data_IF_172024074546
#
_entry.id   IF_172024074546
#
_cell.length_a   1.000
_cell.length_b   1.000
_cell.length_c   1.000
_cell.angle_alpha   90.00
_cell.angle_beta   90.00
_cell.angle_gamma   90.00
#
_symmetry.space_group_name_H-M   'P 1'
#
loop_
_entity.id
_entity.type
_entity.pdbx_description
1 polymer ?
#
# COMPACT_ATOMS: atom_id res chain seq x y z
N UNK A 1 14.38 -28.61 9.51
CA UNK A 1 13.73 -27.05 10.25
C UNK A 1 15.02 -26.00 11.18
N UNK A 2 15.38 -25.35 11.06
CA UNK A 2 16.78 -24.53 11.76
C UNK A 2 15.70 -23.27 12.20
N UNK A 3 15.66 -23.23 13.32
CA UNK A 3 14.76 -22.20 14.44
C UNK A 3 16.39 -20.81 14.21
N UNK A 4 15.75 -19.90 13.44
CA UNK A 4 16.69 -19.04 13.44
C UNK A 4 16.37 -18.00 14.57
N UNK A 5 16.91 -18.71 15.94
CA UNK A 5 17.33 -17.84 17.22
C UNK A 5 17.70 -16.22 17.12
N UNK A 6 16.84 -15.37 16.57
CA UNK A 6 17.06 -13.99 16.18
C UNK A 6 18.04 -13.64 17.67
N UNK A 7 19.43 -13.24 18.32
CA UNK A 7 20.37 -13.58 19.55
C UNK A 7 20.39 -11.96 19.43
N UNK A 8 19.49 -11.61 20.43
CA UNK A 8 19.84 -9.78 20.66
C UNK A 8 21.27 -9.31 20.42
N UNK A 9 21.87 -8.47 20.15
CA UNK A 9 23.25 -8.03 19.45
C UNK A 9 23.34 -7.18 20.90
N UNK A 10 22.57 -6.50 21.26
CA UNK A 10 22.69 -5.33 22.74
C UNK A 10 21.46 -5.36 22.93
N UNK A 11 21.95 -4.64 24.88
CA UNK A 11 20.52 -4.35 25.06
C UNK A 11 19.64 -2.65 24.62
N UNK A 12 18.92 -2.86 25.16
CA UNK A 12 18.34 -1.53 24.99
C UNK A 12 18.61 -0.99 26.62
N UNK A 13 18.75 0.12 26.56
CA UNK A 13 18.79 1.15 27.67
C UNK A 13 17.27 1.81 27.98
N UNK A 14 17.46 3.04 28.29
CA UNK A 14 15.74 3.35 28.75
C UNK A 14 14.71 3.73 27.70
N UNK A 15 13.68 3.56 27.47
CA UNK A 15 13.03 3.28 26.61
C UNK A 15 12.12 4.54 26.39
N UNK A 16 12.00 5.48 25.63
CA UNK A 16 11.10 7.08 25.48
C UNK A 16 10.43 6.93 24.19
N UNK A 17 9.26 7.18 24.17
CA UNK A 17 8.83 7.34 23.02
C UNK A 17 7.71 8.67 22.86
N UNK A 18 7.73 9.70 21.80
CA UNK A 18 7.16 10.46 22.03
C UNK A 18 5.36 10.50 21.56
N UNK A 19 4.71 11.26 22.51
CA UNK A 19 3.15 10.85 22.18
C UNK A 19 2.76 11.12 20.43
N UNK A 20 3.32 11.50 19.87
CA UNK A 20 3.02 11.04 18.33
C UNK A 20 3.66 9.81 17.76
N UNK A 21 4.34 9.32 18.26
CA UNK A 21 4.75 7.63 17.97
C UNK A 21 3.88 7.20 18.44
N UNK A 22 3.83 7.13 19.65
CA UNK A 22 2.88 6.22 20.07
C UNK A 22 1.36 6.28 19.35
N UNK A 23 0.68 7.50 19.62
CA UNK A 23 -0.16 7.33 18.29
C UNK A 23 -0.26 6.89 17.10
N UNK A 24 0.70 7.07 16.26
CA UNK A 24 1.38 6.46 15.25
C UNK A 24 0.93 4.94 15.31
N UNK A 25 1.71 4.57 16.46
CA UNK A 25 2.16 2.65 16.69
C UNK A 25 0.44 2.20 16.63
N UNK A 26 -0.45 3.21 17.60
CA UNK A 26 -1.41 2.48 17.93
C UNK A 26 -2.69 2.38 16.98
N UNK A 27 -2.10 3.48 15.48
CA UNK A 27 -3.46 3.60 14.70
C UNK A 27 -2.88 2.53 13.66
N UNK A 28 -1.78 1.93 13.79
CA UNK A 28 -1.35 1.08 12.58
C UNK A 28 -1.42 -0.41 13.90
N UNK A 29 -2.03 -0.45 14.94
CA UNK A 29 -1.71 -1.77 15.25
C UNK A 29 -1.25 -2.76 15.63
N UNK A 30 0.20 -1.78 15.64
CA UNK A 30 1.28 -2.04 15.96
C UNK A 30 1.78 -1.22 17.49
N UNK A 31 2.85 -2.26 18.06
CA UNK A 31 3.35 -2.25 19.57
C UNK A 31 4.74 -1.61 19.19
N UNK A 32 5.83 -0.76 20.19
CA UNK A 32 6.86 -0.46 20.36
C UNK A 32 7.89 -1.99 20.37
N UNK A 33 7.33 -2.83 20.69
CA UNK A 33 8.06 -4.20 20.81
C UNK A 33 8.21 -4.61 19.64
N UNK A 34 7.56 -4.89 18.64
CA UNK A 34 7.28 -5.03 16.66
C UNK A 34 8.71 -4.44 16.14
N UNK A 35 8.85 -3.57 16.87
CA UNK A 35 9.95 -2.71 16.04
C UNK A 35 11.57 -2.95 17.30
N UNK A 36 11.23 -2.59 18.24
CA UNK A 36 12.55 -2.92 18.96
C UNK A 36 13.11 -4.07 19.34
N UNK A 37 12.46 -5.14 18.77
CA UNK A 37 12.66 -6.61 19.00
C UNK A 37 13.30 -6.60 17.71
N UNK A 38 13.52 -6.14 16.35
CA UNK A 38 13.75 -6.00 15.25
C UNK A 38 15.18 -5.35 15.40
N UNK A 39 15.31 -4.08 16.00
CA UNK A 39 16.53 -2.87 16.36
C UNK A 39 17.41 -3.99 17.34
N UNK A 40 17.11 -4.48 18.38
CA UNK A 40 18.15 -5.36 18.67
C UNK A 40 18.52 -6.19 17.93
N UNK A 41 18.01 -7.27 17.06
CA UNK A 41 18.93 -7.90 16.35
C UNK A 41 19.30 -7.67 15.09
N UNK A 42 19.81 -6.35 14.78
CA UNK A 42 20.40 -5.94 13.91
C UNK A 42 19.38 -6.10 12.93
N UNK A 43 18.03 -5.41 12.25
CA UNK A 43 17.24 -5.55 11.49
C UNK A 43 16.90 -4.21 11.26
N UNK A 44 17.66 -3.42 10.84
CA UNK A 44 17.92 -1.72 10.93
C UNK A 44 16.57 -1.36 9.80
N UNK A 45 15.91 -2.14 9.51
CA UNK A 45 14.64 -1.38 8.95
C UNK A 45 15.05 -0.97 7.30
N UNK A 46 14.36 0.10 6.93
CA UNK A 46 14.34 1.31 6.26
C UNK A 46 15.72 2.11 6.28
N UNK A 47 16.90 1.73 6.38
CA UNK A 47 17.94 3.05 6.86
C UNK A 47 18.90 2.98 5.35
N UNK A 48 19.35 3.92 4.70
CA UNK A 48 20.49 3.61 3.46
C UNK A 48 21.61 3.36 3.90
N UNK A 49 22.10 3.10 2.47
CA UNK A 49 23.78 1.98 2.87
C UNK A 49 24.67 2.95 3.98
N UNK A 50 24.82 3.73 3.89
CA UNK A 50 25.88 4.79 4.73
C UNK A 50 25.46 4.70 6.26
N UNK A 51 24.09 4.63 6.46
CA UNK A 51 23.66 4.81 7.78
C UNK A 51 23.96 3.37 7.70
N UNK A 52 23.88 2.01 7.85
CA UNK A 52 23.54 0.86 7.94
C UNK A 52 25.09 0.41 8.18
N UNK A 53 26.59 0.70 7.45
CA UNK A 53 27.57 1.05 7.89
C UNK A 53 28.01 1.20 9.22
N UNK A 54 27.30 2.70 9.43
CA UNK A 54 28.00 3.65 10.47
C UNK A 54 27.03 2.70 12.01
N UNK A 55 26.09 1.86 11.85
CA UNK A 55 25.69 0.89 12.42
C UNK A 55 26.44 -0.24 12.78
N UNK A 56 27.05 -0.89 11.49
CA UNK A 56 27.82 -1.76 12.41
C UNK A 56 29.71 -1.12 12.98
N UNK A 57 29.52 -0.53 12.56
CA UNK A 57 30.81 0.89 13.13
C UNK A 57 30.30 0.32 14.93
N UNK A 58 29.20 1.32 15.14
CA UNK A 58 28.16 1.17 16.06
C UNK A 58 28.23 0.73 17.28
N UNK A 59 27.46 -0.64 16.71
CA UNK A 59 27.70 -1.97 17.49
C UNK A 59 29.36 -2.33 18.15
N UNK A 60 30.16 -2.08 17.10
CA UNK A 60 31.69 -2.42 17.66
C UNK A 60 32.47 -1.54 18.55
N UNK A 61 31.84 -0.04 18.47
CA UNK A 61 32.70 0.91 19.15
C UNK A 61 31.45 1.66 20.62
N UNK A 62 30.25 1.31 20.81
CA UNK A 62 29.14 1.25 21.79
C UNK A 62 28.59 2.67 21.29
N UNK A 63 28.06 3.38 19.91
CA UNK A 63 28.22 4.11 19.10
C UNK A 63 26.46 4.47 19.07
N UNK A 64 25.42 5.12 19.01
CA UNK A 64 24.36 5.29 18.99
C UNK A 64 24.08 4.45 17.66
N UNK A 65 22.83 3.65 17.64
CA UNK A 65 22.38 3.03 16.23
C UNK A 65 21.14 3.62 15.87
N UNK A 66 21.18 3.91 14.72
CA UNK A 66 19.79 3.87 13.69
C UNK A 66 19.19 2.93 13.33
N UNK A 67 17.49 2.51 13.59
CA UNK A 67 17.04 2.15 12.51
C UNK A 67 16.05 2.96 12.26
N UNK A 68 15.08 2.81 11.23
CA UNK A 68 14.04 3.54 10.78
C UNK A 68 13.15 2.33 9.85
N UNK A 69 11.92 1.97 10.17
CA UNK A 69 10.73 1.07 10.20
C UNK A 69 9.73 1.86 9.28
N UNK A 70 9.04 1.30 8.57
CA UNK A 70 7.85 1.50 8.08
C UNK A 70 6.76 1.15 9.46
N UNK A 71 5.60 1.87 9.95
CA UNK A 71 4.80 1.62 9.74
C UNK A 71 3.27 1.52 8.86
N UNK A 72 2.65 0.38 9.19
CA UNK A 72 1.92 0.56 7.97
C UNK A 72 1.07 1.52 7.43
N UNK A 73 1.00 3.24 8.57
CA UNK A 73 0.54 4.08 8.45
C UNK A 73 0.74 5.00 7.57
N UNK A 74 0.83 4.33 6.27
CA UNK A 74 0.79 5.35 4.53
C UNK A 74 -0.22 5.66 3.72
N UNK A 75 -0.48 4.55 2.66
CA UNK A 75 -1.37 4.62 2.12
C UNK A 75 -2.56 4.14 2.67
N UNK A 76 -2.23 3.04 2.99
CA UNK A 76 -3.58 2.62 4.50
C UNK A 76 -4.21 3.83 5.09
N UNK A 77 -3.38 4.23 5.96
CA UNK A 77 -3.97 5.33 6.83
C UNK A 77 -4.81 6.22 5.87
N UNK A 78 -4.56 6.86 4.29
CA UNK A 78 -5.11 7.48 3.75
C UNK A 78 -6.74 6.42 3.38
N UNK A 79 -6.54 5.23 2.75
CA UNK A 79 -7.74 4.84 2.81
C UNK A 79 -8.35 4.88 4.04
N UNK A 80 -8.07 4.46 5.28
CA UNK A 80 -8.98 4.96 6.31
C UNK A 80 -9.49 5.67 6.64
N UNK A 81 -9.40 7.06 6.22
CA UNK A 81 -9.79 8.12 6.29
C UNK A 81 -10.13 8.45 4.86
N UNK A 82 -10.43 7.99 3.62
CA UNK A 82 -11.17 8.11 2.59
C UNK A 82 -12.31 7.14 2.89
N UNK A 83 -12.42 5.97 3.73
CA UNK A 83 -13.67 5.67 3.81
C UNK A 83 -14.32 6.07 4.95
N UNK A 84 -14.25 6.77 5.67
CA UNK A 84 -14.55 7.66 6.51
C UNK A 84 -16.16 8.64 5.59
N UNK A 85 -15.54 9.03 4.18
CA UNK A 85 -16.66 9.52 2.76
C UNK A 85 -17.27 8.80 1.92
N UNK A 86 -17.23 7.32 2.59
CA UNK A 86 -18.08 6.25 1.81
C UNK A 86 -19.81 6.81 2.28
N UNK A 87 -20.12 6.75 1.67
CA UNK A 87 -21.81 6.44 2.23
C UNK A 87 -22.33 5.16 2.56
N UNK A 88 -23.44 5.50 3.92
CA UNK A 88 -23.32 4.15 4.82
C UNK A 88 -24.17 3.13 4.58
N UNK A 89 -24.89 3.53 3.38
CA UNK A 89 -26.08 2.52 2.13
C UNK A 89 -25.32 1.64 1.27
N UNK A 90 -23.70 1.85 1.30
CA UNK A 90 -23.11 1.29 0.44
C UNK A 90 -22.22 0.21 0.79
N UNK A 91 -22.75 -0.94 0.09
CA UNK A 91 -21.94 -2.08 0.31
C UNK A 91 -20.47 -2.11 0.09
N UNK A 92 -19.81 -2.26 0.96
CA UNK A 92 -18.11 -2.38 0.80
C UNK A 92 -17.75 -3.79 0.97
N UNK A 93 -16.49 -3.93 0.12
CA UNK A 93 -16.13 -5.48 0.20
C UNK A 93 -15.13 -4.45 0.43
N UNK A 94 -13.96 -5.28 1.24
CA UNK A 94 -12.51 -4.98 2.01
C UNK A 94 -12.12 -6.09 1.65
N UNK A 95 -10.52 -6.27 0.76
CA UNK A 95 -10.12 -7.36 0.54
C UNK A 95 -8.18 -7.06 0.40
N UNK A 96 -7.67 -7.71 1.66
CA UNK A 96 -6.39 -7.52 2.00
C UNK A 96 -5.70 -8.64 1.85
N UNK A 97 -4.20 -8.70 1.61
CA UNK A 97 -3.32 -9.70 1.99
C UNK A 97 -3.20 -9.93 3.69
N UNK A 98 -2.94 -8.85 4.50
CA UNK A 98 -2.77 -9.28 5.91
C UNK A 98 -3.72 -8.19 6.21
N UNK A 99 -4.50 -8.26 7.00
CA UNK A 99 -5.76 -7.35 7.73
C UNK A 99 -5.24 -5.95 8.47
N UNK A 100 -5.23 -4.82 7.79
CA UNK A 100 -4.35 -3.89 7.80
C UNK A 100 -5.18 -2.29 7.80
N UNK A 101 -6.60 -2.62 7.36
CA UNK A 101 -7.46 -1.30 7.01
C UNK A 101 -8.69 -1.78 8.27
N UNK A 102 -9.08 -0.55 8.83
CA UNK A 102 -10.05 -0.15 9.28
C UNK A 102 -10.96 0.43 9.12
N UNK A 103 -12.21 0.25 8.71
CA UNK A 103 -13.07 0.98 7.98
C UNK A 103 -14.31 0.77 9.03
N UNK A 104 -15.30 1.71 9.72
CA UNK A 104 -16.62 1.57 9.98
C UNK A 104 -17.34 1.75 9.26
N UNK A 105 -18.10 0.64 8.73
CA UNK A 105 -19.10 0.62 7.75
C UNK A 105 -20.18 -0.24 8.12
N UNK A 106 -21.13 -0.07 7.79
CA UNK A 106 -22.14 -0.95 8.71
C UNK A 106 -22.61 -2.41 7.91
N UNK A 107 -22.87 -1.82 6.17
CA UNK A 107 -22.18 -3.03 5.55
C UNK A 107 -21.11 -3.42 4.71
N UNK A 108 -19.96 -3.78 5.91
CA UNK A 108 -18.52 -4.19 5.38
C UNK A 108 -18.57 -5.67 5.31
N UNK A 109 -18.23 -6.24 4.52
CA UNK A 109 -17.61 -7.41 3.88
C UNK A 109 -15.88 -7.29 3.75
N UNK A 110 -15.54 -8.27 5.16
CA UNK A 110 -14.16 -8.55 4.42
C UNK A 110 -13.58 -10.05 4.31
N UNK A 111 -12.52 -9.61 3.32
CA UNK A 111 -11.77 -10.75 2.78
C UNK A 111 -10.33 -10.98 3.15
N UNK A 112 -9.23 -12.21 3.58
CA UNK A 112 -8.45 -11.71 3.83
C UNK A 112 -7.87 -13.24 2.93
N UNK A 113 -6.58 -13.09 2.08
CA UNK A 113 -5.93 -13.75 1.36
C UNK A 113 -5.00 -14.90 2.31
N UNK A 114 -5.22 -15.73 2.16
CA UNK A 114 -4.59 -17.07 3.08
C UNK A 114 -3.48 -17.57 2.10
N UNK A 115 -2.43 -18.11 2.82
CA UNK A 115 -0.91 -18.65 1.86
C UNK A 115 -1.11 -20.54 2.39
N UNK A 116 -0.98 -21.08 0.99
CA UNK A 116 -1.16 -22.60 2.05
C UNK A 116 -0.66 -23.06 3.29
N UNK A 117 -1.47 -23.72 3.50
CA UNK A 117 -1.36 -24.24 5.25
C UNK A 117 -1.94 -25.71 5.36
N UNK A 118 -1.58 -26.51 6.21
CA UNK A 118 -2.08 -27.61 6.73
C UNK A 118 -2.56 -28.66 5.81
N UNK A 119 -2.27 -28.71 4.48
CA UNK A 119 -2.89 -29.25 3.26
C UNK A 119 -3.61 -28.59 2.94
N UNK A 120 -4.13 -27.50 2.91
CA UNK A 120 -5.40 -26.83 2.37
C UNK A 120 -4.31 -25.75 1.32
N UNK A 121 -5.31 -25.16 0.11
CA UNK A 121 -4.89 -24.38 -1.27
C UNK A 121 -4.32 -23.05 -0.51
N UNK A 122 -3.99 -22.38 -0.76
CA UNK A 122 -3.94 -20.88 -0.97
C UNK A 122 -5.50 -20.58 -1.26
N UNK A 123 -5.60 -19.33 -0.91
CA UNK A 123 -6.86 -18.24 -1.42
C UNK A 123 -5.82 -17.14 -1.54
N UNK A 124 -6.04 -16.80 -3.24
CA UNK A 124 -5.55 -15.82 -3.17
C UNK A 124 -6.30 -14.32 -3.24
N UNK A 125 -5.95 -13.23 -3.35
CA UNK A 125 -6.20 -11.99 -3.69
C UNK A 125 -7.05 -12.19 -5.27
N UNK A 126 -6.64 -12.75 -6.13
CA UNK A 126 -7.34 -13.05 -7.45
C UNK A 126 -8.51 -13.80 -7.02
N UNK A 127 -8.58 -14.63 -6.33
CA UNK A 127 -9.93 -15.90 -5.96
C UNK A 127 -10.65 -14.64 -5.51
N UNK A 128 -10.15 -13.78 -4.64
CA UNK A 128 -11.22 -13.00 -3.60
C UNK A 128 -12.25 -12.26 -4.71
N UNK A 129 -11.11 -11.58 -5.50
CA UNK A 129 -11.76 -10.58 -6.54
C UNK A 129 -12.67 -11.24 -7.42
N UNK A 130 -12.60 -12.64 -7.65
CA UNK A 130 -13.83 -13.12 -8.52
C UNK A 130 -14.98 -13.43 -7.78
N UNK A 131 -14.55 -13.90 -6.29
CA UNK A 131 -15.99 -14.39 -5.49
C UNK A 131 -16.89 -12.91 -5.26
N UNK A 132 -15.93 -12.10 -4.84
CA UNK A 132 -16.42 -10.70 -4.85
C UNK A 132 -17.65 -10.26 -5.78
N UNK A 133 -17.84 -10.18 -6.85
CA UNK A 133 -18.86 -9.80 -7.98
C UNK A 133 -20.09 -10.65 -7.33
N UNK A 134 -20.01 -12.00 -7.00
CA UNK A 134 -21.32 -12.27 -6.45
C UNK A 134 -21.74 -11.83 -5.02
N UNK A 135 -21.18 -10.77 -4.51
CA UNK A 135 -21.89 -10.34 -3.16
C UNK A 135 -21.92 -8.74 -3.15
N UNK A 136 -22.61 -8.64 -4.42
CA UNK A 136 -23.23 -7.39 -5.28
C UNK A 136 -22.59 -6.12 -4.62
N UNK A 137 -21.25 -6.01 -4.49
CA UNK A 137 -20.49 -4.68 -3.82
C UNK A 137 -21.06 -3.58 -4.66
N UNK A 138 -21.03 -2.66 -3.79
CA UNK A 138 -21.18 -1.31 -4.39
C UNK A 138 -19.84 -0.54 -4.74
N UNK A 139 -18.61 -1.07 -4.09
CA UNK A 139 -17.54 -0.30 -3.85
C UNK A 139 -16.30 -1.89 -3.18
N UNK A 140 -15.53 -1.62 -4.28
CA UNK A 140 -14.26 -3.25 -3.69
C UNK A 140 -12.96 -2.19 -3.44
N UNK A 141 -12.51 -2.58 -2.28
CA UNK A 141 -10.87 -1.80 -1.38
C UNK A 141 -10.03 -3.06 -1.27
N UNK A 142 -9.28 -2.83 -2.26
CA UNK A 142 -8.32 -3.74 -2.34
C UNK A 142 -6.58 -3.36 -1.30
N UNK A 143 -6.61 -3.72 -0.38
CA UNK A 143 -5.81 -2.93 0.01
C UNK A 143 -3.81 -3.11 -0.34
N UNK A 144 -3.53 -3.63 -1.37
CA UNK A 144 -3.05 -3.66 -1.71
C UNK A 144 -2.75 -4.28 -3.28
N UNK A 145 -2.00 -3.59 -4.70
CA UNK A 145 -2.08 -4.15 -5.52
C UNK A 145 -0.19 -4.38 -5.90
N UNK A 146 0.42 -5.89 -6.51
CA UNK A 146 1.69 -6.21 -6.72
C UNK A 146 2.06 -6.86 -7.87
N UNK A 147 0.81 -7.54 -8.24
CA UNK A 147 0.96 -8.22 -9.60
C UNK A 147 -0.67 -8.32 -9.80
N UNK A 148 -0.80 -9.66 -11.13
CA UNK A 148 -1.59 -10.09 -11.59
C UNK A 148 -2.84 -9.68 -11.42
N UNK A 149 -3.24 -9.99 -9.72
CA UNK A 149 -4.81 -9.18 -9.69
C UNK A 149 -4.93 -7.54 -10.04
N UNK A 150 -3.88 -6.88 -10.22
CA UNK A 150 -4.14 -5.60 -10.84
C UNK A 150 -5.56 -5.70 -12.30
N UNK A 151 -5.28 -6.64 -13.46
CA UNK A 151 -6.29 -6.79 -13.71
C UNK A 151 -7.47 -7.92 -13.85
N UNK A 152 -7.90 -8.19 -12.40
CA UNK A 152 -8.99 -8.88 -11.79
C UNK A 152 -9.82 -7.24 -11.14
N UNK A 153 -8.89 -6.11 -10.81
CA UNK A 153 -9.38 -4.97 -10.14
C UNK A 153 -9.49 -4.28 -11.76
N UNK A 154 -8.86 -4.00 -12.49
CA UNK A 154 -9.46 -3.57 -14.04
C UNK A 154 -10.68 -3.85 -13.88
N UNK A 155 -11.13 -5.38 -14.39
CA UNK A 155 -12.21 -6.04 -14.73
C UNK A 155 -13.40 -5.04 -14.28
N UNK A 156 -13.36 -5.02 -12.96
CA UNK A 156 -14.27 -5.07 -11.70
C UNK A 156 -14.65 -3.08 -12.09
N UNK A 157 -13.37 -2.53 -12.06
CA UNK A 157 -13.43 -1.06 -12.05
C UNK A 157 -14.61 -0.86 -13.46
N UNK A 158 -14.44 -1.20 -14.81
CA UNK A 158 -14.75 -1.22 -15.75
C UNK A 158 -16.45 -2.24 -16.07
N UNK A 159 -16.70 -2.71 -15.04
CA UNK A 159 -18.00 -3.07 -14.71
C UNK A 159 -18.98 -2.58 -13.95
N UNK A 160 -18.59 -1.01 -13.12
CA UNK A 160 -19.91 -0.37 -12.82
C UNK A 160 -19.47 -0.38 -11.22
N UNK A 161 -18.34 -0.63 -10.67
CA UNK A 161 -17.87 -0.60 -9.42
C UNK A 161 -17.06 0.74 -8.74
N UNK A 162 -17.77 1.84 -9.56
CA UNK A 162 -17.23 3.22 -9.57
C UNK A 162 -16.86 3.67 -7.96
N UNK A 163 -15.95 4.71 -7.69
CA UNK A 163 -15.16 4.44 -6.39
C UNK A 163 -14.75 3.70 -5.82
N UNK A 164 -14.65 2.31 -6.33
CA UNK A 164 -13.36 1.29 -5.52
C UNK A 164 -11.87 1.92 -4.87
N UNK A 165 -10.99 1.94 -4.38
CA UNK A 165 -10.17 2.24 -4.29
C UNK A 165 -9.14 1.11 -3.74
N UNK A 166 -7.57 1.31 -4.12
CA UNK A 166 -6.60 0.42 -3.76
C UNK A 166 -5.47 0.94 -3.69
N UNK A 167 -4.30 0.41 -3.22
CA UNK A 167 -2.96 0.99 -3.40
C UNK A 167 -1.82 0.29 -4.02
N UNK A 168 -0.51 1.15 -4.38
CA UNK A 168 0.56 0.78 -5.20
C UNK A 168 1.29 0.77 -5.13
N UNK A 169 2.84 0.34 -5.05
CA UNK A 169 4.04 1.37 -4.73
C UNK A 169 4.28 1.62 -6.11
N UNK A 170 4.62 3.00 -5.81
CA UNK A 170 5.35 4.11 -7.07
C UNK A 170 5.91 5.27 -6.51
N UNK A 171 6.78 5.73 -7.38
CA UNK A 171 7.72 7.08 -6.94
C UNK A 171 7.30 8.40 -7.49
N UNK A 172 5.84 8.38 -8.10
CA UNK A 172 4.96 9.49 -8.33
C UNK A 172 3.63 8.91 -8.90
N UNK A 173 2.55 10.03 -9.43
CA UNK A 173 1.19 9.78 -9.41
C UNK A 173 1.49 9.10 -10.97
N UNK A 174 2.28 9.78 -12.00
CA UNK A 174 2.74 8.88 -13.25
C UNK A 174 2.98 7.67 -13.20
N UNK A 175 4.14 7.50 -12.02
CA UNK A 175 4.54 6.23 -12.35
C UNK A 175 4.10 4.80 -11.53
N UNK A 176 2.89 5.50 -10.51
CA UNK A 176 1.36 4.60 -10.51
C UNK A 176 0.88 3.88 -11.43
N UNK A 177 0.22 4.97 -12.34
CA UNK A 177 -0.28 4.56 -13.94
C UNK A 177 0.70 3.18 -14.34
N UNK A 178 1.67 3.67 -14.99
CA UNK A 178 2.52 2.93 -15.84
C UNK A 178 2.72 1.71 -14.90
N UNK A 179 2.90 1.18 -13.20
CA UNK A 179 2.94 0.58 -12.66
C UNK A 179 1.68 -0.82 -12.88
N UNK A 180 0.84 0.20 -12.54
CA UNK A 180 -0.45 -0.69 -12.46
C UNK A 180 -0.55 -1.01 -14.02
N UNK A 181 -0.70 -0.57 -15.20
CA UNK A 181 -0.35 -1.06 -16.71
C UNK A 181 0.66 -2.44 -16.78
N UNK A 182 1.82 -2.45 -15.84
CA UNK A 182 2.37 -3.40 -16.05
C UNK A 182 2.10 -4.41 -15.16
N UNK A 183 1.26 -4.49 -13.58
CA UNK A 183 0.78 -5.42 -13.08
C UNK A 183 -0.16 -5.81 -14.29
N UNK A 184 -0.94 -5.22 -14.55
CA UNK A 184 -2.33 -5.76 -15.27
C UNK A 184 -1.66 -6.67 -16.65
N UNK A 185 -0.74 -6.26 -16.89
CA UNK A 185 0.41 -6.78 -18.46
C UNK A 185 0.61 -8.31 -17.48
N UNK A 186 1.32 -8.31 -16.41
CA UNK A 186 2.14 -9.35 -15.20
C UNK A 186 0.81 -10.95 -15.01
N UNK A 187 -0.33 -10.48 -15.59
CA UNK A 187 -1.76 -11.54 -15.14
C UNK A 187 -1.57 -12.24 -15.78
N UNK A 188 -1.17 -12.64 -17.01
CA UNK A 188 -1.16 -13.43 -18.34
C UNK A 188 -1.59 -13.45 -18.87
N UNK A 189 -2.81 -12.68 -19.14
CA UNK A 189 -3.94 -12.88 -20.05
C UNK A 189 -3.55 -11.86 -21.35
N UNK A 190 -3.70 -12.43 -22.58
CA UNK A 190 -3.20 -12.22 -23.48
C UNK A 190 -4.40 -11.13 -24.31
N UNK A 191 -3.49 -9.58 -23.55
CA UNK A 191 -4.15 -8.63 -24.35
C UNK A 191 -3.34 -7.44 -24.63
N UNK A 192 -3.53 -6.96 -26.17
CA UNK A 192 -2.81 -6.00 -26.22
C UNK A 192 -2.55 -4.99 -25.62
N UNK A 193 -1.40 -4.34 -25.37
CA UNK A 193 -0.59 -3.13 -24.41
C UNK A 193 -1.34 -1.91 -24.78
N UNK A 194 -2.15 -1.41 -26.13
CA UNK A 194 -2.38 -0.04 -26.22
C UNK A 194 -4.41 -0.29 -25.44
N UNK A 195 -4.59 -1.65 -25.65
CA UNK A 195 -6.29 -2.12 -25.21
C UNK A 195 -5.78 -2.09 -23.24
N UNK A 196 -4.67 -2.22 -22.66
CA UNK A 196 -4.40 -2.62 -21.44
C UNK A 196 -4.65 -1.11 -20.87
N UNK A 197 -3.77 -0.15 -21.97
CA UNK A 197 -3.56 1.17 -21.57
C UNK A 197 -4.81 2.03 -21.50
N UNK A 198 -5.88 2.18 -22.99
CA UNK A 198 -7.46 2.59 -22.64
C UNK A 198 -7.84 2.42 -21.69
N UNK A 199 -7.71 0.60 -21.07
CA UNK A 199 -9.04 0.28 -19.95
C UNK A 199 -8.92 1.12 -19.07
N UNK A 200 -7.03 1.26 -18.10
CA UNK A 200 -6.55 1.94 -17.38
C UNK A 200 -7.10 3.07 -17.00
N UNK A 201 -6.57 4.09 -18.21
CA UNK A 201 -7.14 5.30 -18.92
C UNK A 201 -8.64 5.56 -18.41
N UNK A 202 -9.44 4.69 -18.98
CA UNK A 202 -10.93 4.62 -18.69
C UNK A 202 -11.51 4.23 -17.22
N UNK A 203 -10.65 3.81 -16.63
CA UNK A 203 -11.13 3.26 -15.20
C UNK A 203 -10.59 4.07 -13.93
N UNK A 204 -9.31 4.48 -14.28
CA UNK A 204 -8.83 5.12 -13.26
C UNK A 204 -9.18 6.93 -13.11
N UNK A 205 -9.73 7.08 -12.17
CA UNK A 205 -9.90 8.70 -12.30
C UNK A 205 -9.25 9.35 -11.24
N UNK A 206 -8.48 9.16 -10.42
CA UNK A 206 -7.64 9.96 -9.52
C UNK A 206 -6.63 9.19 -9.20
N UNK A 207 -5.73 9.82 -9.15
CA UNK A 207 -4.46 9.06 -8.30
C UNK A 207 -3.57 9.77 -7.41
N UNK A 208 -3.23 9.56 -6.17
CA UNK A 208 -2.83 10.25 -5.34
C UNK A 208 -1.48 9.74 -4.67
N UNK A 209 -0.56 10.57 -4.64
CA UNK A 209 0.81 9.98 -4.62
C UNK A 209 1.26 10.89 -3.06
N UNK A 210 2.01 9.75 -2.46
CA UNK A 210 2.03 10.22 -1.07
C UNK A 210 3.29 10.04 -0.82
N UNK A 211 4.55 11.08 -0.41
CA UNK A 211 5.80 11.09 -0.20
C UNK A 211 5.83 11.00 1.26
N UNK A 212 7.13 10.22 1.64
CA UNK A 212 7.76 9.89 2.57
C UNK A 212 9.33 11.09 2.97
N UNK A 213 9.15 12.09 3.70
CA UNK A 213 10.17 12.86 3.99
C UNK A 213 10.69 12.34 5.84
N UNK A 214 12.00 12.82 6.12
CA UNK A 214 12.33 12.18 7.30
C UNK A 214 10.73 13.16 8.14
N UNK A 215 10.56 12.71 9.57
CA UNK A 215 9.38 12.64 10.12
C UNK A 215 8.27 13.40 9.80
N UNK A 216 7.83 13.15 8.34
CA UNK A 216 6.35 13.20 8.05
C UNK A 216 6.05 12.69 7.27
N UNK A 217 4.90 12.16 6.75
CA UNK A 217 4.20 11.73 5.72
C UNK A 217 3.26 12.82 4.79
N UNK A 218 3.27 13.00 3.51
CA UNK A 218 2.05 13.76 3.18
C UNK A 218 1.68 13.76 1.54
N UNK A 219 0.56 13.55 1.21
CA UNK A 219 0.31 14.01 0.03
C UNK A 219 0.88 15.07 -1.33
N UNK A 220 1.92 14.43 -1.74
CA UNK A 220 2.51 15.42 -3.13
C UNK A 220 2.00 15.52 -3.99
N UNK A 221 0.95 14.54 -4.48
CA UNK A 221 0.45 14.86 -5.97
C UNK A 221 -0.76 14.53 -5.90
N UNK A 222 -1.97 15.19 -6.58
CA UNK A 222 -2.82 14.57 -6.61
C UNK A 222 -3.47 14.92 -8.16
N UNK A 223 -3.74 13.74 -8.93
CA UNK A 223 -3.89 14.02 -10.47
C UNK A 223 -5.19 12.83 -10.93
N UNK A 224 -6.03 14.18 -11.50
CA UNK A 224 -7.69 13.16 -12.34
C UNK A 224 -6.65 12.98 -13.79
N UNK A 225 -7.51 11.95 -14.29
CA UNK A 225 -6.84 10.79 -15.62
C UNK A 225 -8.35 11.22 -16.50
N UNK A 226 -8.04 12.02 -17.32
CA UNK A 226 -8.58 12.32 -18.00
C UNK A 226 -8.65 11.23 -19.98
N UNK A 227 -8.24 10.41 -19.45
CA UNK A 227 -7.71 9.02 -20.63
C UNK A 227 -6.75 8.49 -20.91
N UNK A 228 -6.78 7.79 -22.16
CA UNK A 228 -5.35 7.60 -22.70
C UNK A 228 -5.06 8.03 -23.90
N UNK A 229 -4.28 8.92 -24.87
CA UNK A 229 -3.97 8.77 -25.86
C UNK A 229 -2.87 7.94 -26.14
N UNK A 230 -3.39 7.19 -27.49
CA UNK A 230 -2.76 6.01 -28.45
C UNK A 230 -1.85 6.73 -29.67
N UNK A 231 -2.10 7.93 -30.22
CA UNK A 231 -1.35 8.49 -30.72
C UNK A 231 0.08 8.66 -30.08
N UNK A 232 0.07 9.38 -29.31
CA UNK A 232 1.44 9.84 -28.27
C UNK A 232 2.08 8.81 -27.11
N UNK A 233 1.21 7.85 -26.66
CA UNK A 233 1.48 6.76 -25.77
C UNK A 233 1.33 7.16 -24.64
N UNK A 234 0.81 8.12 -24.44
CA UNK A 234 0.65 8.99 -22.44
C UNK A 234 -0.79 8.89 -22.35
N UNK A 235 -0.81 8.77 -20.98
CA UNK A 235 -1.99 9.43 -20.61
C UNK A 235 -2.20 10.61 -20.22
N UNK A 236 -3.89 11.22 -20.70
CA UNK A 236 -4.16 12.39 -20.60
C UNK A 236 -4.37 12.65 -19.02
N UNK A 237 -3.67 13.82 -18.22
CA UNK A 237 -4.06 13.98 -17.30
C UNK A 237 -3.76 15.58 -16.75
N UNK A 238 -4.69 15.85 -15.52
CA UNK A 238 -4.56 17.32 -14.73
C UNK A 238 -3.80 16.89 -13.45
N UNK A 239 -3.26 18.17 -13.01
CA UNK A 239 -2.57 18.11 -11.58
C UNK A 239 -3.72 18.91 -10.70
N UNK A 240 -4.86 18.27 -9.46
CA UNK A 240 -5.38 18.62 -8.71
C UNK A 240 -4.65 19.41 -7.92
N UNK A 241 -3.12 18.27 -7.51
CA UNK A 241 -2.59 19.36 -6.12
C UNK A 241 -1.06 18.98 -6.61
N UNK A 242 -0.39 19.72 -6.56
CA UNK A 242 1.34 19.34 -6.77
C UNK A 242 1.90 20.14 -5.80
N UNK A 243 2.42 19.87 -4.96
CA UNK A 243 3.36 20.27 -3.82
C UNK A 243 4.31 21.04 -4.11
N UNK A 244 5.09 20.40 -5.09
CA UNK A 244 6.14 21.00 -5.96
C UNK A 244 6.05 22.70 -6.61
N UNK A 245 4.57 22.33 -7.10
CA UNK A 245 4.20 24.06 -7.56
C UNK A 245 3.81 25.24 -6.68
N UNK A 246 3.50 25.11 -6.12
CA UNK A 246 3.19 25.93 -4.68
C UNK A 246 4.34 26.56 -4.14
N UNK A 247 5.70 25.92 -4.30
CA UNK A 247 6.76 26.84 -3.83
C UNK A 247 7.48 27.72 -4.69
N UNK A 248 7.05 28.25 -5.70
CA UNK A 248 7.63 29.49 -6.46
C UNK A 248 6.51 30.76 -6.44
#
# INVERSE_FOLDING_TARGET
>A
MQETTNKALFSLGQLVATPGALASLAKSGQTPLDFLSRHVCGDWGDIDKDDRKENEVGLKRGFRLLSSYRTNAGATSLLNVLGKFIPADERVLLIEDTSEIHMDQDNLVRFEARQPQNGLPAVTIRDLLKASLRHRPDRIILGEIRGGEAFDLLQLLNTGHSGSLSTLHATSARQGLARFTSCVLQSGVDLPYRAVKTNVGDSVNVVVHLERRPGRRFVSEVVEIHGYDPDRDEYNYGFIFDCHKELV
#
